data_IF_803601725731
#
_entry.id   IF_803601725731
#
_cell.length_a   1.000
_cell.length_b   1.000
_cell.length_c   1.000
_cell.angle_alpha   90.00
_cell.angle_beta   90.00
_cell.angle_gamma   90.00
#
_symmetry.space_group_name_H-M   'P 1'
#
loop_
_entity.id
_entity.type
_entity.pdbx_description
1 polymer ?
#
# COMPACT_ATOMS: atom_id res chain seq x y z
N UNK A 1 13.08 0.29 -5.73
CA UNK A 1 13.12 -0.06 -4.93
C UNK A 1 11.65 -0.95 -3.93
N UNK A 2 12.18 -0.97 -2.87
CA UNK A 2 10.55 -1.59 -2.64
C UNK A 2 10.62 -1.48 -0.84
N UNK A 3 9.13 -1.89 -0.81
CA UNK A 3 9.11 -1.94 0.92
C UNK A 3 9.57 -3.32 1.66
N UNK A 4 10.41 -3.27 3.02
CA UNK A 4 10.78 -5.17 3.22
C UNK A 4 9.24 -5.61 3.63
N UNK A 5 9.78 -6.82 3.53
CA UNK A 5 8.61 -7.82 3.57
C UNK A 5 7.69 -7.69 4.60
N UNK A 6 8.40 -7.36 6.13
CA UNK A 6 7.66 -7.20 7.46
C UNK A 6 7.09 -5.73 7.74
N UNK A 7 7.29 -4.80 6.59
CA UNK A 7 6.28 -3.57 6.86
C UNK A 7 4.38 -3.57 7.13
N UNK A 8 4.54 -5.45 7.62
CA UNK A 8 2.83 -5.30 8.16
C UNK A 8 1.79 -5.23 6.82
N UNK A 9 2.15 -4.40 5.86
CA UNK A 9 0.77 -3.66 5.31
C UNK A 9 0.24 -4.75 3.53
N UNK A 10 1.20 -5.68 3.72
CA UNK A 10 0.90 -6.69 2.83
C UNK A 10 1.56 -5.96 1.74
N UNK A 11 1.92 -4.96 1.28
CA UNK A 11 2.57 -4.03 0.14
C UNK A 11 3.39 -4.74 -0.43
N UNK A 12 4.13 -4.62 0.01
CA UNK A 12 5.36 -5.94 -0.55
C UNK A 12 4.96 -6.97 -0.94
N UNK A 13 4.12 -7.89 -0.77
CA UNK A 13 3.74 -9.06 -1.23
C UNK A 13 2.33 -8.85 -2.18
N UNK A 14 2.22 -7.99 -2.06
CA UNK A 14 1.03 -7.45 -3.56
C UNK A 14 1.59 -6.82 -4.91
N UNK A 15 3.17 -5.94 -4.47
CA UNK A 15 3.74 -5.34 -5.37
C UNK A 15 4.32 -6.54 -6.44
N UNK A 16 4.90 -7.78 -5.69
CA UNK A 16 5.42 -8.75 -6.19
C UNK A 16 4.57 -9.88 -6.77
N UNK A 17 3.19 -9.78 -6.12
CA UNK A 17 2.42 -10.86 -6.95
C UNK A 17 1.78 -9.98 -8.23
N UNK A 18 2.16 -8.46 -8.36
CA UNK A 18 1.69 -7.60 -9.59
C UNK A 18 2.46 -8.10 -10.21
N UNK A 19 3.57 -7.99 -10.07
CA UNK A 19 5.33 -7.71 -11.38
C UNK A 19 4.95 -9.73 -11.38
N UNK A 20 4.86 -10.79 -10.85
CA UNK A 20 4.81 -11.53 -11.16
C UNK A 20 3.43 -12.46 -12.36
N UNK A 21 2.38 -11.87 -12.17
CA UNK A 21 1.21 -11.83 -12.92
C UNK A 21 1.40 -11.13 -14.16
N UNK A 22 2.80 -10.02 -14.05
CA UNK A 22 2.93 -9.05 -15.14
C UNK A 22 4.24 -10.21 -16.27
N UNK A 23 4.01 -11.14 -15.69
CA UNK A 23 5.37 -12.08 -15.92
C UNK A 23 6.96 -12.11 -15.54
N UNK A 24 7.07 -11.20 -14.83
CA UNK A 24 8.47 -10.41 -14.79
C UNK A 24 8.56 -11.04 -12.86
N UNK A 25 9.90 -10.83 -12.60
CA UNK A 25 10.01 -10.76 -10.89
C UNK A 25 11.22 -9.55 -11.20
N UNK A 26 10.37 -8.37 -10.03
CA UNK A 26 11.13 -7.24 -9.81
C UNK A 26 12.84 -7.31 -9.63
N UNK A 27 14.02 -6.93 -10.24
CA UNK A 27 15.25 -6.74 -9.35
C UNK A 27 15.48 -5.86 -8.73
N UNK A 28 15.07 -6.17 -7.16
CA UNK A 28 15.05 -5.33 -5.78
C UNK A 28 16.56 -4.76 -5.39
N UNK A 29 16.94 -3.65 -5.95
CA UNK A 29 18.43 -2.92 -5.66
C UNK A 29 18.45 -2.20 -4.17
N UNK A 30 17.32 -2.17 -3.49
CA UNK A 30 17.14 -1.28 -1.97
C UNK A 30 15.86 -1.44 -2.09
N UNK A 31 16.28 -1.94 -0.35
CA UNK A 31 14.75 -1.59 0.50
C UNK A 31 14.74 -0.57 1.39
N UNK A 32 13.58 0.21 1.29
CA UNK A 32 13.46 1.18 2.10
C UNK A 32 12.13 1.31 3.36
N UNK A 33 12.39 1.61 3.99
CA UNK A 33 11.71 1.28 5.77
C UNK A 33 10.65 2.63 5.76
N UNK A 34 10.43 3.63 4.32
CA UNK A 34 9.29 4.11 4.89
C UNK A 34 9.19 5.36 3.68
N UNK A 35 8.18 5.86 2.99
CA UNK A 35 7.34 6.26 1.92
C UNK A 35 8.92 7.52 1.75
N UNK A 36 8.66 7.95 2.47
CA UNK A 36 9.79 9.44 2.45
C UNK A 36 11.20 8.99 1.77
N UNK A 37 11.52 8.08 2.61
CA UNK A 37 12.92 7.64 1.92
C UNK A 37 12.56 7.11 0.70
N UNK A 38 11.88 6.12 0.05
CA UNK A 38 11.78 5.61 -1.17
C UNK A 38 11.85 6.84 -2.43
N UNK A 39 10.81 7.39 -1.78
CA UNK A 39 10.67 8.64 -2.82
C UNK A 39 11.94 9.93 -2.66
N UNK A 40 12.63 10.15 -1.70
CA UNK A 40 14.01 10.64 -1.60
C UNK A 40 15.12 9.83 -2.25
N UNK A 41 15.45 9.06 -2.11
CA UNK A 41 15.84 8.31 -3.48
C UNK A 41 15.64 7.77 -4.80
N UNK A 42 13.93 7.86 -5.48
CA UNK A 42 13.90 8.55 -6.64
C UNK A 42 14.04 9.32 -7.08
N UNK A 43 14.24 10.21 -6.00
CA UNK A 43 14.61 11.66 -6.79
C UNK A 43 16.52 12.19 -6.76
N UNK A 44 17.06 11.36 -6.43
CA UNK A 44 18.27 11.14 -6.21
C UNK A 44 18.72 10.39 -7.63
N UNK A 45 17.67 9.60 -8.50
CA UNK A 45 17.99 8.79 -9.58
C UNK A 45 18.40 7.18 -9.01
N UNK A 46 18.10 7.13 -8.09
CA UNK A 46 18.50 5.53 -7.71
C UNK A 46 17.78 4.79 -8.20
N UNK A 47 16.76 4.89 -9.13
CA UNK A 47 15.91 4.21 -9.88
C UNK A 47 14.17 4.80 -9.51
N UNK A 48 13.41 3.57 -9.84
CA UNK A 48 11.86 3.45 -9.55
C UNK A 48 11.08 2.79 -8.47
N UNK A 49 9.88 3.09 -7.84
CA UNK A 49 9.47 1.94 -7.09
C UNK A 49 7.82 2.25 -7.31
N UNK A 50 7.34 1.39 -6.64
CA UNK A 50 5.62 1.49 -6.68
C UNK A 50 5.06 1.59 -5.25
N UNK A 51 4.12 2.70 -5.46
CA UNK A 51 3.89 3.28 -4.14
C UNK A 51 1.87 3.12 -4.46
N UNK A 52 1.31 3.59 -3.02
CA UNK A 52 -0.19 3.74 -3.42
C UNK A 52 -0.06 5.15 -3.59
N UNK A 53 -1.18 5.49 -4.39
CA UNK A 53 -1.68 7.34 -5.06
C UNK A 53 -1.73 8.02 -3.34
N UNK A 54 -2.07 7.66 -2.44
CA UNK A 54 -1.68 8.45 -1.00
C UNK A 54 -0.40 9.06 -1.05
N UNK A 55 0.62 8.75 -1.25
CA UNK A 55 1.74 9.12 -1.16
C UNK A 55 2.11 10.52 -2.28
N UNK A 56 0.86 10.59 -3.17
CA UNK A 56 1.49 11.84 -4.33
C UNK A 56 1.24 13.33 -3.33
N UNK A 57 0.99 13.07 -2.38
CA UNK A 57 0.96 13.92 -0.80
C UNK A 57 2.45 14.71 -0.84
N UNK A 58 3.28 13.61 -1.19
CA UNK A 58 4.64 13.48 -0.79
C UNK A 58 5.69 14.31 -1.99
N UNK A 59 5.14 15.67 -1.78
CA UNK A 59 6.15 16.18 -3.13
C UNK A 59 7.14 16.48 -3.47
N UNK A 60 8.23 15.80 -4.12
CA UNK A 60 9.65 16.59 -4.02
C UNK A 60 10.31 16.69 -5.24
N UNK A 61 11.05 17.65 -5.40
CA UNK A 61 11.05 17.84 -6.80
C UNK A 61 12.50 16.80 -7.60
N UNK A 62 11.62 16.78 -8.38
CA UNK A 62 12.68 15.79 -9.54
C UNK A 62 11.56 14.34 -9.79
N UNK A 63 10.98 13.88 -8.82
CA UNK A 63 9.90 13.22 -8.72
C UNK A 63 8.66 13.07 -9.46
N UNK A 64 8.26 11.84 -10.57
CA UNK A 64 7.19 12.04 -11.08
C UNK A 64 6.36 10.92 -11.13
N UNK A 65 5.17 11.36 -10.34
CA UNK A 65 4.46 9.78 -10.59
C UNK A 65 3.65 9.17 -11.54
N UNK A 66 3.33 8.18 -11.86
CA UNK A 66 2.60 8.09 -13.07
C UNK A 66 1.41 6.91 -12.77
N UNK A 67 0.72 6.46 -13.02
CA UNK A 67 -0.53 6.25 -12.43
C UNK A 67 -0.14 4.80 -13.77
N UNK A 68 -0.35 3.42 -12.72
CA UNK A 68 -0.35 1.99 -13.37
C UNK A 68 -2.03 1.75 -14.37
N UNK A 69 -1.90 1.47 -15.62
CA UNK A 69 -2.89 0.94 -16.19
C UNK A 69 -3.57 -0.01 -15.85
N UNK A 70 -3.09 -1.42 -14.75
CA UNK A 70 -3.60 -2.71 -14.28
C UNK A 70 -4.64 -2.29 -13.50
N UNK A 71 -5.84 -2.39 -13.53
CA UNK A 71 -6.95 -2.39 -13.18
C UNK A 71 -7.11 -2.82 -11.49
N UNK A 72 -6.46 -4.01 -11.45
CA UNK A 72 -6.24 -4.95 -10.15
C UNK A 72 -4.73 -4.76 -9.29
N UNK A 73 -4.15 -3.43 -9.80
CA UNK A 73 -3.22 -2.72 -9.05
C UNK A 73 -3.80 -1.66 -7.81
N UNK A 74 -4.15 -1.99 -7.34
CA UNK A 74 -5.00 -1.00 -6.00
C UNK A 74 -4.71 -1.55 -4.78
N UNK A 75 -3.84 -0.88 -3.71
CA UNK A 75 -4.20 -1.00 -2.19
C UNK A 75 -5.19 -0.44 -1.68
N UNK A 76 -5.76 -1.56 -0.62
CA UNK A 76 -6.84 -1.73 0.56
C UNK A 76 -6.40 -0.83 1.53
N UNK A 77 -7.48 -0.04 2.75
CA UNK A 77 -7.19 0.27 3.85
C UNK A 77 -8.22 -0.50 4.99
N UNK A 78 -7.87 -1.07 5.79
CA UNK A 78 -9.04 -1.93 6.45
C UNK A 78 -9.35 -1.82 7.98
N UNK A 79 -10.23 -1.14 8.30
CA UNK A 79 -10.99 -0.88 10.03
C UNK A 79 -10.81 -2.29 10.33
N UNK A 80 -9.78 -2.64 11.27
CA UNK A 80 -10.36 -3.55 12.35
C UNK A 80 -10.84 -3.48 13.45
N UNK A 81 -11.64 -3.66 13.89
CA UNK A 81 -12.51 -4.15 15.34
C UNK A 81 -12.76 -5.08 16.05
N UNK A 82 -12.82 -5.19 17.15
CA UNK A 82 -13.20 -6.33 17.86
C UNK A 82 -14.92 -6.55 17.78
N UNK A 83 -15.49 -7.47 17.93
CA UNK A 83 -16.83 -7.81 17.55
C UNK A 83 -17.64 -7.93 19.24
N UNK A 84 -17.29 -7.02 19.67
CA UNK A 84 -18.03 -6.48 21.29
C UNK A 84 -18.65 -5.23 21.44
N UNK A 85 -19.72 -5.37 22.47
CA UNK A 85 -20.26 -4.28 22.44
C UNK A 85 -19.69 -2.87 22.29
N UNK A 86 -19.78 -1.91 20.98
CA UNK A 86 -19.02 -0.73 20.79
C UNK A 86 -19.23 0.13 22.42
N UNK A 87 -18.00 1.11 22.52
CA UNK A 87 -17.95 2.25 23.17
C UNK A 87 -18.68 3.20 22.29
N UNK A 88 -18.86 4.65 22.60
CA UNK A 88 -19.78 5.48 22.20
C UNK A 88 -18.43 6.11 21.36
N UNK A 89 -17.29 6.10 21.92
CA UNK A 89 -16.04 6.57 20.83
C UNK A 89 -15.85 5.74 19.47
N UNK A 90 -15.56 4.11 19.68
CA UNK A 90 -15.87 3.43 18.53
C UNK A 90 -16.22 3.48 17.80
N UNK A 91 -18.24 3.88 18.08
CA UNK A 91 -18.99 3.55 17.34
C UNK A 91 -19.28 5.07 16.35
N UNK A 92 -18.67 6.50 16.69
CA UNK A 92 -18.49 7.36 16.23
C UNK A 92 -17.54 7.72 15.43
N UNK A 93 -16.29 6.54 15.91
CA UNK A 93 -15.11 6.49 14.90
C UNK A 93 -15.57 5.88 13.55
N UNK A 94 -16.24 4.66 14.05
CA UNK A 94 -16.76 4.10 12.67
C UNK A 94 -17.59 4.64 11.86
N UNK A 95 -18.18 5.28 12.52
CA UNK A 95 -19.41 6.29 11.81
C UNK A 95 -18.59 7.50 10.54
N UNK A 96 -17.57 7.81 11.48
CA UNK A 96 -16.66 8.77 10.39
C UNK A 96 -15.89 8.28 9.35
N UNK A 97 -15.06 6.79 9.82
CA UNK A 97 -14.10 5.99 9.21
C UNK A 97 -15.37 6.05 7.88
N UNK A 98 -16.52 6.15 7.82
CA UNK A 98 -17.99 5.73 6.61
C UNK A 98 -17.38 4.56 5.41
N UNK A 99 -16.13 3.57 6.27
CA UNK A 99 -16.40 2.46 5.94
C UNK A 99 -17.56 1.25 5.66
N UNK A 100 -17.20 0.92 4.69
CA UNK A 100 -18.31 -0.89 4.35
C UNK A 100 -17.88 -1.87 5.02
N UNK A 101 -18.55 -2.61 5.53
CA UNK A 101 -18.38 -4.34 5.99
C UNK A 101 -17.85 -4.73 5.11
N UNK A 102 -16.66 -5.30 5.08
CA UNK A 102 -15.63 -6.18 4.59
C UNK A 102 -16.88 -7.59 3.75
N UNK A 103 -16.87 -7.22 2.58
CA UNK A 103 -17.30 -8.70 1.80
C UNK A 103 -16.55 -9.60 1.83
N UNK A 104 -16.35 -10.57 2.57
CA UNK A 104 -15.50 -11.52 2.42
C UNK A 104 -15.16 -12.29 0.86
N UNK A 105 -14.08 -12.56 0.93
CA UNK A 105 -13.45 -13.79 0.02
C UNK A 105 -13.50 -15.08 1.34
N UNK A 106 -14.12 -15.74 1.42
CA UNK A 106 -13.95 -16.89 2.49
C UNK A 106 -12.55 -17.34 2.63
N UNK A 107 -11.75 -17.05 3.84
CA UNK A 107 -10.54 -17.90 4.28
C UNK A 107 -10.77 -19.20 3.59
N UNK A 108 -9.80 -19.53 2.44
CA UNK A 108 -9.26 -20.59 2.15
C UNK A 108 -9.14 -21.54 3.47
N UNK A 109 -9.30 -22.77 3.83
CA UNK A 109 -9.04 -23.54 4.76
C UNK A 109 -7.79 -24.13 5.35
#
# INVERSE_FOLDING_TARGET
MIYPLESGAGIHAQIMALCHQAGFAPQVVQEARSATTIIGLVAAGLGVSLVPESFKSIAVQGVTYRPLREKKARSAMWLVHRNEPESAVEREFLALAGVAPFAGQARES
#
